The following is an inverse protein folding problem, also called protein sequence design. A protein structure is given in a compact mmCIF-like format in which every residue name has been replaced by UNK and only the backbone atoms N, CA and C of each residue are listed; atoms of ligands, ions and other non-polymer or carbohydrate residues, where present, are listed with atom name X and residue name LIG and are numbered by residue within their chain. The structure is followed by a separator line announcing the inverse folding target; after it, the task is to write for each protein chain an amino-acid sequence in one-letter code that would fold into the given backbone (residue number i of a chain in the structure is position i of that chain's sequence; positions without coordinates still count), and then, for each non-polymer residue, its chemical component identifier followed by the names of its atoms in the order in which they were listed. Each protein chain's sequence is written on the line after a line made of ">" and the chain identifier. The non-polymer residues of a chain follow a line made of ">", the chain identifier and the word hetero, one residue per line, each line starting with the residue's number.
data_IF_831632228552
#
_entry.id   IF_831632228552
#
_cell.length_a   1.000
_cell.length_b   1.000
_cell.length_c   1.000
_cell.angle_alpha   90.00
_cell.angle_beta   90.00
_cell.angle_gamma   90.00
#
_symmetry.space_group_name_H-M   'P 1'
#
loop_
_entity.id
_entity.type
_entity.pdbx_description
1 polymer ?
#
# COMPACT_ATOMS: atom_id res chain seq x y z
N UNK A 1 4.85 -2.54 29.26
CA UNK A 1 3.80 -2.95 28.13
C UNK A 1 4.05 -2.02 26.93
N UNK A 2 5.02 -2.47 25.95
CA UNK A 2 4.98 -2.36 24.76
C UNK A 2 4.27 -2.00 23.92
N UNK A 3 3.98 -0.98 23.14
CA UNK A 3 2.74 -1.01 22.21
C UNK A 3 3.45 -1.63 20.79
N UNK A 4 2.86 -2.36 20.39
CA UNK A 4 2.87 -3.17 19.49
C UNK A 4 1.72 -2.96 18.18
N UNK A 5 0.82 -2.32 18.33
CA UNK A 5 0.49 -2.07 17.41
C UNK A 5 -0.33 -0.65 17.49
N UNK A 6 -0.69 0.05 16.37
CA UNK A 6 -1.44 1.84 16.67
C UNK A 6 -3.00 1.33 15.82
N UNK A 7 -3.84 1.93 16.60
CA UNK A 7 -5.34 1.71 16.23
C UNK A 7 -5.39 3.00 14.95
N UNK A 8 -6.19 2.56 13.96
CA UNK A 8 -6.77 3.27 13.02
C UNK A 8 -7.22 4.19 13.29
N UNK A 9 -7.17 5.35 12.01
CA UNK A 9 -7.80 6.62 12.62
C UNK A 9 -6.87 7.64 13.97
N UNK A 10 -5.85 6.78 14.99
CA UNK A 10 -5.45 7.23 15.67
C UNK A 10 -5.49 8.71 15.33
N UNK A 11 -4.62 9.32 15.06
CA UNK A 11 -3.99 10.87 14.60
C UNK A 11 -5.19 11.36 13.18
N UNK A 12 -5.56 10.78 12.92
CA UNK A 12 -6.84 11.18 11.61
C UNK A 12 -7.08 12.74 12.03
N UNK A 13 -6.80 13.38 10.77
CA UNK A 13 -7.86 15.21 11.07
C UNK A 13 -6.74 15.85 11.92
N UNK A 14 -5.61 15.48 12.58
CA UNK A 14 -4.58 15.99 13.47
C UNK A 14 -3.73 17.09 12.61
N UNK A 15 -3.94 17.89 12.33
CA UNK A 15 -3.79 19.31 12.21
C UNK A 15 -2.31 20.22 13.05
N UNK A 16 -1.83 19.24 14.00
CA UNK A 16 -1.06 19.81 14.73
C UNK A 16 0.51 19.42 15.06
N UNK A 17 0.29 17.84 14.60
CA UNK A 17 1.51 16.95 14.86
C UNK A 17 2.08 17.38 13.36
N UNK A 18 3.82 17.39 14.03
CA UNK A 18 4.70 17.80 12.86
C UNK A 18 5.50 16.56 13.01
N UNK A 19 5.55 15.87 13.75
CA UNK A 19 6.88 14.86 14.03
C UNK A 19 6.23 13.64 14.56
N UNK A 20 6.10 12.58 14.68
CA UNK A 20 6.15 10.96 15.00
C UNK A 20 7.14 9.88 15.05
N UNK A 21 7.60 9.23 16.10
CA UNK A 21 8.37 8.61 16.32
C UNK A 21 8.21 7.39 16.62
N UNK A 22 7.81 6.31 16.05
CA UNK A 22 7.94 5.15 16.57
C UNK A 22 9.03 4.41 17.20
N UNK A 23 8.72 3.67 17.92
CA UNK A 23 10.20 3.38 19.04
C UNK A 23 9.73 1.45 18.24
N UNK A 24 10.73 0.55 18.67
CA UNK A 24 10.54 -0.25 18.52
C UNK A 24 9.93 -1.57 18.96
N UNK A 25 9.47 -2.25 18.11
CA UNK A 25 8.36 -3.26 18.69
C UNK A 25 7.02 -3.10 18.31
N UNK A 26 6.31 -1.87 17.63
CA UNK A 26 5.63 -1.83 16.88
C UNK A 26 5.71 -2.32 15.18
N UNK A 27 4.58 -3.28 15.71
CA UNK A 27 4.28 -4.26 14.12
C UNK A 27 3.35 -3.94 13.38
N UNK A 28 2.39 -2.90 13.81
CA UNK A 28 1.27 -2.94 12.92
C UNK A 28 1.28 -1.09 13.06
N UNK A 29 0.42 -0.89 11.71
CA UNK A 29 -0.34 0.70 12.08
C UNK A 29 -1.57 0.50 10.99
N UNK A 30 -2.68 0.91 11.85
CA UNK A 30 -4.01 0.88 11.01
C UNK A 30 -4.06 1.76 9.86
N UNK A 31 -5.84 1.77 9.76
CA UNK A 31 -6.09 2.50 8.25
C UNK A 31 -6.38 3.67 9.15
N UNK A 32 -6.08 4.84 7.49
CA UNK A 32 -6.07 6.56 8.05
C UNK A 32 -5.10 7.39 9.09
N UNK A 33 -4.02 6.08 9.57
CA UNK A 33 -3.79 6.44 11.28
C UNK A 33 -3.14 8.43 11.02
N UNK A 34 -2.66 8.83 9.65
CA UNK A 34 -2.18 9.67 9.87
C UNK A 34 -2.90 10.78 8.46
N UNK A 35 -4.12 10.06 8.07
CA UNK A 35 -4.94 11.24 7.11
C UNK A 35 -5.02 11.97 7.39
N UNK A 36 -4.81 13.18 6.50
CA UNK A 36 -5.10 14.60 6.17
C UNK A 36 -4.33 15.29 7.32
N UNK A 37 -2.78 14.45 8.50
CA UNK A 37 -1.88 15.16 9.27
C UNK A 37 -1.71 16.52 7.99
N UNK A 38 -1.71 17.76 7.76
CA UNK A 38 -1.35 18.28 6.96
C UNK A 38 0.01 19.12 7.59
N UNK A 39 0.24 19.19 8.65
CA UNK A 39 1.27 19.85 9.32
C UNK A 39 2.42 18.87 9.49
N UNK A 40 2.53 17.20 9.49
CA UNK A 40 3.16 15.98 9.39
C UNK A 40 4.29 16.00 8.70
N UNK A 41 5.55 16.53 9.08
CA UNK A 41 6.41 17.06 8.63
C UNK A 41 7.60 15.26 8.67
N UNK A 42 7.60 14.93 9.87
CA UNK A 42 8.68 13.96 9.94
C UNK A 42 7.84 12.43 10.37
N UNK A 43 8.52 11.34 10.34
CA UNK A 43 8.04 9.88 10.05
C UNK A 43 9.02 9.47 9.72
N UNK A 44 9.48 8.78 11.62
CA UNK A 44 10.23 7.31 11.43
C UNK A 44 9.50 6.24 12.20
N UNK A 45 9.70 5.42 11.26
CA UNK A 45 8.69 4.00 11.20
C UNK A 45 10.20 2.90 12.03
N UNK A 46 9.81 2.06 12.78
CA UNK A 46 10.52 0.94 13.00
C UNK A 46 10.87 0.29 12.17
N UNK A 47 11.83 -0.40 12.47
CA UNK A 47 12.73 -1.56 11.81
C UNK A 47 11.58 -3.16 12.09
N UNK A 48 10.85 -3.37 12.91
CA UNK A 48 9.94 -4.19 13.29
C UNK A 48 8.77 -4.16 13.05
N UNK A 49 8.35 -3.00 12.29
CA UNK A 49 7.36 -2.91 11.32
C UNK A 49 6.75 -3.74 10.57
N UNK A 50 5.63 -4.56 10.51
CA UNK A 50 5.01 -5.41 9.07
C UNK A 50 4.09 -5.55 8.59
N UNK A 51 3.32 -4.62 9.03
CA UNK A 51 2.04 -4.19 8.46
C UNK A 51 1.69 -2.66 8.31
N UNK A 52 1.04 -1.98 7.37
CA UNK A 52 0.72 -0.91 7.14
C UNK A 52 -0.40 -0.88 6.90
N UNK A 53 -1.67 -0.46 7.54
CA UNK A 53 -2.87 -0.30 6.80
C UNK A 53 -3.33 0.92 5.74
N UNK A 54 -4.36 1.10 5.14
CA UNK A 54 -4.65 1.68 3.80
C UNK A 54 -4.51 3.45 4.22
N UNK A 55 -4.10 4.20 3.15
CA UNK A 55 -4.50 5.84 3.58
C UNK A 55 -3.60 6.32 4.92
N UNK A 56 -2.00 5.83 5.18
CA UNK A 56 -1.65 5.82 6.58
C UNK A 56 -1.24 7.42 6.41
N UNK A 57 -0.24 7.17 5.21
CA UNK A 57 0.09 8.60 5.07
C UNK A 57 -0.40 10.24 3.99
N UNK A 58 -1.63 9.46 3.94
CA UNK A 58 -2.12 10.19 2.85
C UNK A 58 -2.37 11.58 3.50
N UNK A 59 -1.93 12.36 2.36
CA UNK A 59 -2.09 14.27 2.41
C UNK A 59 -1.50 14.95 3.57
N UNK A 60 -0.42 13.80 3.81
CA UNK A 60 0.54 14.69 5.14
C UNK A 60 1.08 15.43 3.90
N UNK A 61 2.29 16.11 4.75
CA UNK A 61 3.26 16.98 3.96
C UNK A 61 4.95 15.80 3.87
N UNK A 62 4.70 15.25 4.81
CA UNK A 62 6.29 13.89 4.70
C UNK A 62 5.69 13.06 3.32
N UNK A 63 4.14 12.87 3.07
CA UNK A 63 4.43 12.13 1.92
C UNK A 63 4.47 13.38 0.39
N UNK A 64 3.64 14.36 0.59
CA UNK A 64 4.19 14.79 -0.21
C UNK A 64 5.46 15.42 -0.68
N UNK A 65 6.40 15.96 0.66
CA UNK A 65 7.51 15.89 -0.10
C UNK A 65 8.02 15.12 -0.50
N UNK A 66 8.18 13.64 0.13
CA UNK A 66 9.10 12.63 -0.54
C UNK A 66 8.37 12.34 -1.95
N UNK A 67 7.79 12.37 -2.40
CA UNK A 67 6.46 12.04 -3.87
C UNK A 67 7.26 13.09 -5.03
N UNK A 68 7.30 14.62 -4.23
CA UNK A 68 8.21 15.66 -5.29
C UNK A 68 9.62 14.91 -5.75
N UNK A 69 10.38 14.07 -5.03
CA UNK A 69 11.80 13.70 -5.36
C UNK A 69 11.59 12.34 -5.81
N UNK A 70 10.39 11.68 -5.61
CA UNK A 70 10.63 9.72 -5.81
C UNK A 70 9.00 9.78 -6.83
N UNK A 71 9.06 8.78 -7.45
CA UNK A 71 7.94 8.22 -7.76
C UNK A 71 7.49 7.22 -6.59
N UNK A 72 7.81 6.82 -5.24
CA UNK A 72 7.12 6.21 -4.77
C UNK A 72 7.96 6.57 -2.95
N UNK A 73 7.23 5.84 -2.49
CA UNK A 73 8.07 5.75 -1.35
C UNK A 73 7.56 4.10 -0.41
N UNK A 74 9.03 3.82 -0.23
CA UNK A 74 9.37 2.73 0.78
C UNK A 74 9.59 2.80 1.79
N UNK A 75 8.66 1.75 2.62
CA UNK A 75 9.34 1.79 3.93
C UNK A 75 9.28 0.27 4.30
N UNK A 76 10.63 -0.58 4.84
CA UNK A 76 10.75 -1.61 5.38
C UNK A 76 10.51 -2.64 4.27
N UNK A 77 10.83 -2.69 3.32
CA UNK A 77 10.50 -2.98 1.89
C UNK A 77 8.59 -3.24 1.83
N UNK A 78 8.07 -2.65 2.07
CA UNK A 78 6.53 -2.39 1.84
C UNK A 78 6.64 -0.66 1.06
N UNK A 79 5.98 -1.55 -0.52
CA UNK A 79 5.18 -0.04 -0.98
C UNK A 79 4.49 0.44 -0.46
N UNK A 80 4.83 1.79 -0.12
CA UNK A 80 3.43 2.77 0.97
C UNK A 80 2.79 3.25 0.17
N UNK A 81 3.42 4.23 -0.90
CA UNK A 81 2.59 5.24 -1.56
C UNK A 81 3.18 5.11 -3.23
N UNK A 82 2.67 5.81 -3.88
CA UNK A 82 3.48 5.82 -5.16
C UNK A 82 2.58 7.63 -5.88
N UNK A 83 3.36 7.83 -6.76
CA UNK A 83 2.78 9.09 -7.19
C UNK A 83 1.56 9.09 -7.84
N UNK A 84 0.52 9.65 -8.27
CA UNK A 84 -0.41 9.68 -8.44
C UNK A 84 -0.25 9.76 -10.22
N UNK A 85 -1.28 9.38 -11.11
CA UNK A 85 -1.32 9.65 -12.37
C UNK A 85 -0.28 8.67 -13.10
N UNK A 86 0.10 7.95 -12.64
CA UNK A 86 0.91 6.61 -13.13
C UNK A 86 0.58 5.98 -14.13
N UNK A 87 0.09 6.11 -15.17
CA UNK A 87 0.04 4.51 -16.64
C UNK A 87 0.89 3.50 -16.84
N UNK A 88 1.38 3.76 -15.98
CA UNK A 88 2.59 2.22 -15.83
C UNK A 88 3.83 2.39 -14.73
N UNK A 89 3.74 1.25 -14.05
CA UNK A 89 4.60 1.56 -12.86
C UNK A 89 5.33 -0.05 -12.69
N UNK A 90 6.82 0.18 -12.24
CA UNK A 90 7.37 -1.34 -12.23
C UNK A 90 7.68 -1.39 -10.72
N UNK A 91 7.75 -2.32 -9.92
CA UNK A 91 7.72 -2.64 -8.68
C UNK A 91 9.41 -2.26 -8.65
N UNK A 92 10.08 -1.80 -7.73
CA UNK A 92 11.53 -2.15 -7.11
C UNK A 92 11.32 -3.59 -6.77
N UNK A 93 12.82 -3.93 -6.53
CA UNK A 93 13.58 -4.74 -6.49
C UNK A 93 13.59 -5.42 -5.44
N UNK A 94 13.90 -4.35 -4.03
CA UNK A 94 13.24 -4.27 -2.56
C UNK A 94 12.43 -4.35 -2.18
N UNK A 95 10.89 -4.26 -3.05
CA UNK A 95 10.00 -4.27 -2.31
C UNK A 95 9.25 -5.85 -2.20
N UNK A 96 8.92 -6.21 -1.62
CA UNK A 96 8.51 -7.48 -0.65
C UNK A 96 7.03 -7.67 -0.57
N UNK A 97 6.03 -6.48 -0.25
CA UNK A 97 4.91 -6.33 -0.18
C UNK A 97 4.14 -5.27 -0.58
N UNK A 98 3.35 -5.02 -1.65
CA UNK A 98 2.22 -3.95 -1.96
C UNK A 98 1.72 -4.03 -0.73
N UNK A 99 1.47 -2.11 0.00
CA UNK A 99 0.95 -1.92 0.97
C UNK A 99 -0.95 -1.67 0.38
N UNK A 100 -1.09 -1.53 1.81
CA UNK A 100 -3.12 -1.54 1.20
C UNK A 100 -3.04 -0.25 1.09
N UNK A 101 -4.12 -0.28 0.02
CA UNK A 101 -4.46 1.01 -0.90
C UNK A 101 -3.42 2.00 -1.82
N UNK A 102 -2.58 0.82 -2.31
CA UNK A 102 -1.44 1.92 -2.65
C UNK A 102 -1.97 2.58 -4.27
N UNK A 103 -2.39 1.64 -5.01
CA UNK A 103 -3.05 2.06 -6.43
C UNK A 103 -4.34 2.38 -6.04
N UNK A 104 -4.80 2.64 -4.84
CA UNK A 104 -6.49 2.89 -4.59
C UNK A 104 -7.33 3.84 -5.75
N UNK A 105 -8.52 3.25 -6.84
CA UNK A 105 -8.96 4.51 -7.46
C UNK A 105 -7.89 5.38 -8.76
N UNK A 106 -6.59 4.14 -8.49
CA UNK A 106 -6.03 4.65 -9.84
C UNK A 106 -6.48 4.16 -11.30
N UNK A 107 -7.00 5.05 -11.85
CA UNK A 107 -8.25 4.81 -13.28
C UNK A 107 -7.38 5.03 -14.43
N UNK A 108 -6.14 5.24 -14.12
CA UNK A 108 -4.95 5.54 -15.15
C UNK A 108 -4.15 4.76 -15.25
N UNK A 109 -3.71 4.10 -14.52
CA UNK A 109 -2.85 2.66 -14.49
C UNK A 109 -3.29 1.54 -15.26
N UNK A 110 -2.73 1.53 -16.55
CA UNK A 110 -2.95 0.48 -17.46
C UNK A 110 -2.01 -0.73 -17.38
N UNK A 111 -1.00 -0.76 -16.38
CA UNK A 111 0.24 -1.33 -17.02
C UNK A 111 1.31 -1.73 -15.59
N UNK A 112 1.19 -2.43 -14.44
CA UNK A 112 1.96 -2.68 -13.94
C UNK A 112 2.91 -4.02 -13.71
N UNK A 113 4.07 -4.34 -13.47
CA UNK A 113 5.07 -5.18 -13.28
C UNK A 113 5.74 -5.63 -11.72
N UNK A 114 5.01 -6.65 -11.43
CA UNK A 114 5.69 -6.81 -9.84
C UNK A 114 6.99 -7.45 -10.08
N UNK A 115 7.96 -7.53 -9.03
CA UNK A 115 9.41 -8.15 -9.37
C UNK A 115 9.22 -9.64 -8.64
N UNK A 116 10.45 -10.28 -8.68
CA UNK A 116 9.98 -11.68 -8.17
C UNK A 116 9.83 -12.31 -6.89
N UNK A 117 10.17 -10.85 -5.87
CA UNK A 117 10.08 -10.95 -4.39
C UNK A 117 8.93 -10.57 -3.68
N UNK A 118 7.86 -10.50 -4.59
CA UNK A 118 6.33 -9.78 -4.01
C UNK A 118 6.18 -11.15 -3.39
N UNK A 119 5.89 -10.89 -1.82
CA UNK A 119 4.79 -12.01 -1.06
C UNK A 119 3.38 -11.46 -1.20
N UNK A 120 3.19 -10.58 -0.84
CA UNK A 120 1.50 -9.94 -0.37
C UNK A 120 1.46 -8.82 -1.15
N UNK A 121 -0.07 -9.02 -1.31
CA UNK A 121 -0.73 -7.59 -2.00
C UNK A 121 -1.48 -7.40 -0.92
N UNK A 122 -1.86 -5.96 -0.15
CA UNK A 122 -2.61 -5.84 0.91
C UNK A 122 -4.16 -5.33 0.73
N UNK A 123 -4.73 -4.93 1.65
CA UNK A 123 -6.14 -4.47 1.37
C UNK A 123 -6.30 -3.80 0.44
N UNK A 124 -7.18 -3.49 -0.69
CA UNK A 124 -7.40 -2.78 -1.48
C UNK A 124 -6.29 -2.21 -2.42
N UNK A 125 -4.91 -2.70 -2.90
CA UNK A 125 -3.70 -2.45 -3.37
C UNK A 125 -4.19 -1.61 -4.75
N UNK A 126 -5.17 -2.30 -5.70
CA UNK A 126 -5.46 -2.23 -6.89
C UNK A 126 -7.07 -1.87 -7.21
N UNK A 127 -7.28 -2.14 -6.08
CA UNK A 127 -9.40 -1.42 -6.05
C UNK A 127 -9.66 -0.23 -6.69
N UNK A 128 -10.49 -0.30 -7.68
CA UNK A 128 -10.92 0.61 -8.75
C UNK A 128 -9.76 0.86 -9.70
N UNK A 129 -8.82 -0.10 -10.05
CA UNK A 129 -7.67 0.14 -11.17
C UNK A 129 -8.63 -0.12 -12.19
N UNK A 130 -9.74 0.62 -12.84
CA UNK A 130 -10.23 0.36 -14.02
C UNK A 130 -9.96 0.40 -15.58
N UNK A 131 -8.53 1.33 -15.29
CA UNK A 131 -7.83 0.70 -16.45
C UNK A 131 -6.98 -0.32 -16.77
N UNK A 132 -6.49 -1.18 -15.71
CA UNK A 132 -5.67 -2.16 -15.46
C UNK A 132 -5.82 -3.48 -16.61
N UNK A 133 -4.98 -3.96 -16.94
CA UNK A 133 -5.33 -4.91 -18.60
C UNK A 133 -5.16 -6.11 -18.15
N UNK A 134 -3.90 -5.72 -17.22
CA UNK A 134 -3.21 -7.46 -17.66
C UNK A 134 -2.13 -7.33 -16.01
N UNK A 135 -2.03 -8.26 -14.94
CA UNK A 135 -0.87 -8.35 -14.17
C UNK A 135 -0.39 -10.08 -14.06
N UNK A 136 0.89 -9.84 -14.09
CA UNK A 136 0.93 -11.50 -13.89
C UNK A 136 1.66 -11.24 -12.53
N UNK A 137 1.00 -12.59 -12.04
CA UNK A 137 1.87 -12.43 -10.33
C UNK A 137 3.03 -13.39 -10.22
N UNK A 138 3.47 -12.84 -10.04
CA UNK A 138 5.03 -13.75 -10.05
C UNK A 138 4.95 -15.50 -8.90
N UNK A 139 5.34 -16.09 -8.51
CA UNK A 139 5.22 -17.34 -7.85
C UNK A 139 5.03 -17.52 -6.44
N UNK A 140 6.13 -16.18 -6.04
CA UNK A 140 6.42 -15.70 -4.87
C UNK A 140 5.13 -14.80 -4.11
N UNK A 141 4.22 -14.89 -4.98
CA UNK A 141 3.06 -14.14 -3.89
C UNK A 141 1.91 -15.53 -3.10
N UNK A 142 2.20 -15.01 -1.83
CA UNK A 142 1.30 -16.04 -1.01
C UNK A 142 -0.17 -15.65 -0.44
N UNK A 143 0.02 -14.12 -0.87
CA UNK A 143 -1.22 -13.35 0.40
C UNK A 143 -1.80 -12.23 -0.51
N UNK A 144 -3.08 -12.01 -1.18
CA UNK A 144 -3.95 -10.96 -1.59
C UNK A 144 -5.02 -10.72 -1.00
N UNK A 145 -5.02 -9.95 -0.79
CA UNK A 145 -5.41 -8.89 0.72
C UNK A 145 -7.33 -8.65 0.22
N UNK A 146 -7.90 -8.09 1.50
CA UNK A 146 -9.59 -7.94 1.28
C UNK A 146 -9.84 -6.82 0.36
N UNK A 147 -10.44 -7.07 -0.57
CA UNK A 147 -10.98 -6.32 -1.99
C UNK A 147 -9.89 -5.62 -2.50
N UNK A 148 -8.27 -6.29 -2.82
CA UNK A 148 -7.02 -6.18 -3.53
C UNK A 148 -7.62 -5.72 -4.95
N UNK A 149 -8.36 -6.35 -5.97
CA UNK A 149 -8.50 -6.01 -7.05
C UNK A 149 -10.04 -5.97 -7.53
N UNK A 150 -10.97 -5.33 -6.20
CA UNK A 150 -11.98 -5.08 -6.92
C UNK A 150 -11.82 -4.01 -7.66
N UNK A 151 -13.25 -4.35 -8.47
CA UNK A 151 -13.31 -2.83 -8.95
C UNK A 151 -12.09 -3.25 -10.72
N UNK A 152 -11.58 -3.95 -10.87
CA UNK A 152 -10.09 -4.03 -11.88
C UNK A 152 -11.28 -4.39 -13.21
N UNK A 153 -12.18 -3.70 -14.14
CA UNK A 153 -13.00 -4.38 -14.78
C UNK A 153 -12.20 -4.77 -15.97
N UNK A 154 -11.39 -4.49 -16.48
CA UNK A 154 -10.72 -4.66 -17.89
C UNK A 154 -9.26 -5.99 -17.03
N UNK A 155 -8.99 -6.14 -15.90
CA UNK A 155 -7.99 -7.05 -15.73
C UNK A 155 -7.86 -8.70 -16.18
N UNK A 156 -7.51 -9.27 -16.83
CA UNK A 156 -6.76 -10.21 -16.65
C UNK A 156 -5.80 -11.08 -16.03
N UNK A 157 -6.23 -11.50 -15.27
CA UNK A 157 -5.45 -12.04 -14.37
C UNK A 157 -5.75 -13.87 -13.80
N UNK A 158 -4.30 -14.50 -13.90
CA UNK A 158 -4.23 -15.18 -13.97
C UNK A 158 -3.35 -16.03 -12.15
N UNK A 159 -4.34 -16.33 -10.79
CA UNK A 159 -3.62 -16.86 -10.22
C UNK A 159 -2.91 -17.90 -9.94
N UNK A 160 -1.69 -17.65 -9.43
CA UNK A 160 -0.56 -18.70 -9.46
C UNK A 160 -1.03 -19.84 -8.41
N UNK A 161 -0.62 -21.33 -8.38
CA UNK A 161 -0.85 -21.51 -7.20
C UNK A 161 0.08 -22.30 -6.25
N UNK A 162 0.68 -21.03 -5.95
CA UNK A 162 1.71 -20.64 -4.56
C UNK A 162 0.84 -19.47 -3.70
N UNK A 163 -0.24 -18.78 -4.26
CA UNK A 163 -1.07 -18.43 -3.17
C UNK A 163 -2.21 -18.97 -2.14
N UNK A 164 -1.88 -18.66 -0.84
CA UNK A 164 -2.41 -19.59 0.17
C UNK A 164 -3.58 -18.48 0.69
N UNK A 165 -3.42 -17.35 0.55
CA UNK A 165 -4.67 -16.59 1.11
C UNK A 165 -5.06 -15.79 0.45
N UNK A 166 -6.55 -15.47 0.12
CA UNK A 166 -7.46 -14.63 -0.93
C UNK A 166 -8.45 -14.02 0.51
N UNK A 167 -8.27 -13.12 0.25
CA UNK A 167 -9.19 -11.78 1.28
C UNK A 167 -10.26 -11.90 0.82
N UNK A 168 -11.62 -11.52 1.20
CA UNK A 168 -12.78 -11.71 1.19
C UNK A 168 -12.96 -10.32 -0.25
N UNK A 169 -13.93 -10.16 -1.21
CA UNK A 169 -14.04 -9.50 -2.64
C UNK A 169 -12.58 -9.33 -3.01
N UNK A 170 -11.68 -10.33 -2.81
CA UNK A 170 -10.55 -9.59 -3.85
C UNK A 170 -10.38 -9.53 -5.13
N UNK A 171 -11.56 -10.33 -5.75
CA UNK A 171 -11.45 -10.10 -7.58
C UNK A 171 -12.93 -10.01 -7.73
N UNK A 172 -13.98 -8.90 -6.90
CA UNK A 172 -14.88 -8.67 -6.88
C UNK A 172 -15.08 -7.38 -8.12
N UNK A 173 -15.74 -7.96 -9.43
CA UNK A 173 -16.16 -7.11 -10.96
C UNK A 173 -14.63 -6.84 -11.03
N UNK A 174 -14.02 -8.32 -11.58
CA UNK A 174 -12.65 -8.63 -12.35
C UNK A 174 -13.42 -9.39 -13.32
N UNK A 175 -13.14 -9.34 -14.83
CA UNK A 175 -13.58 -10.08 -15.76
C UNK A 175 -12.43 -11.54 -15.94
#
# INVERSE_FOLDING_TARGET
>A
STVTAVAGEAFRDDYNVTEVVFEEGVKSIGDNVFLNCTMLQTIAFPQSLENVGTHVVTNTRWEKSRLESSNEIIVNNILLAVKENLTEYTVPENVVSIGSGVFYDNTVLEKITLNSRVEAIGNYAFSGCSSLTKLELPSSVKKIGYAAFNGCTKLELSVNSGVEEIGQDAFLDVE
#
